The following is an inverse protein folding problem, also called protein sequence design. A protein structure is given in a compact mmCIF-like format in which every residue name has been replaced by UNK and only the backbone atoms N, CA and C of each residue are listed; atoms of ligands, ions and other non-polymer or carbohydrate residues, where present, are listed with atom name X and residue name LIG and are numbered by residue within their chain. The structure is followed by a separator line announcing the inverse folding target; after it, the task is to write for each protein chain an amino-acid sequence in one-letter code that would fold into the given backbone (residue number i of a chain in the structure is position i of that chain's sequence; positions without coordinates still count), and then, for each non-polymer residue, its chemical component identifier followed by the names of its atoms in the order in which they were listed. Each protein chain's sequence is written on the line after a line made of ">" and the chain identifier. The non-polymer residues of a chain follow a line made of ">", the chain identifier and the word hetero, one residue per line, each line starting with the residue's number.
data_IF_533384333209
#
_entry.id   IF_533384333209
#
_cell.length_a   1.000
_cell.length_b   1.000
_cell.length_c   1.000
_cell.angle_alpha   90.00
_cell.angle_beta   90.00
_cell.angle_gamma   90.00
#
_symmetry.space_group_name_H-M   'P 1'
#
loop_
_entity.id
_entity.type
_entity.pdbx_description
1 polymer ?
#
# COMPACT_ATOMS: atom_id res chain seq x y z
N UNK A 1 -0.63 20.20 -14.39
CA UNK A 1 0.01 19.26 -13.34
C UNK A 1 -0.21 18.86 -12.38
N UNK A 2 -0.56 17.56 -11.66
CA UNK A 2 -0.94 17.38 -10.47
C UNK A 2 0.04 18.02 -9.33
N UNK A 3 -0.43 18.73 -8.14
CA UNK A 3 0.46 18.86 -7.18
C UNK A 3 0.79 17.95 -6.14
N UNK A 4 0.17 17.31 -6.44
CA UNK A 4 0.79 15.61 -5.61
C UNK A 4 1.91 15.08 -6.12
N UNK A 5 2.66 14.24 -5.90
CA UNK A 5 3.23 13.67 -5.91
C UNK A 5 2.83 12.43 -6.92
N UNK A 6 1.83 11.54 -5.79
CA UNK A 6 0.79 10.59 -6.90
C UNK A 6 -0.65 11.13 -6.58
N UNK A 7 -1.13 10.86 -7.53
CA UNK A 7 -2.72 11.27 -7.70
C UNK A 7 -3.58 10.46 -8.89
N UNK A 8 -4.20 10.02 -7.73
CA UNK A 8 -5.13 8.48 -8.89
C UNK A 8 -6.39 9.34 -8.51
N UNK A 9 -7.47 9.13 -9.67
CA UNK A 9 -8.59 9.66 -9.74
C UNK A 9 -9.36 8.84 -10.35
N UNK A 10 -10.81 8.37 -9.70
CA UNK A 10 -11.92 7.61 -9.91
C UNK A 10 -11.09 6.27 -10.85
N UNK A 11 -10.28 5.66 -10.47
CA UNK A 11 -9.50 4.68 -10.72
C UNK A 11 -10.40 3.44 -11.01
N UNK A 12 -10.52 2.33 -12.06
CA UNK A 12 -11.32 1.40 -12.15
C UNK A 12 -10.85 0.12 -13.12
N UNK A 13 -9.96 -0.83 -11.97
CA UNK A 13 -9.96 -2.00 -12.48
C UNK A 13 -10.28 -3.25 -12.89
N UNK A 14 -10.61 -4.09 -14.02
CA UNK A 14 -11.06 -5.12 -13.82
C UNK A 14 -10.44 -6.46 -14.59
N UNK A 15 -10.17 -7.66 -13.76
CA UNK A 15 -9.83 -8.65 -14.22
C UNK A 15 -10.98 -9.70 -15.08
N UNK A 16 -10.37 -9.79 -16.33
CA UNK A 16 -11.51 -10.00 -17.46
C UNK A 16 -11.10 -12.21 -17.44
N UNK A 17 -11.83 -12.88 -16.77
CA UNK A 17 -12.05 -13.94 -16.53
C UNK A 17 -12.99 -15.01 -17.29
N UNK A 18 -12.93 -16.33 -17.46
CA UNK A 18 -13.86 -17.00 -18.13
C UNK A 18 -15.18 -17.26 -16.95
N UNK A 19 -14.66 -16.90 -15.76
CA UNK A 19 -15.90 -17.20 -15.30
C UNK A 19 -16.95 -15.15 -15.32
N UNK A 20 -16.44 -14.58 -16.09
CA UNK A 20 -16.62 -13.17 -15.60
C UNK A 20 -15.61 -12.27 -15.54
N UNK A 21 -16.25 -10.85 -15.12
CA UNK A 21 -15.52 -9.62 -15.23
C UNK A 21 -15.64 -9.20 -13.40
N UNK A 22 -14.31 -9.79 -13.14
CA UNK A 22 -13.88 -9.30 -11.40
C UNK A 22 -13.37 -7.76 -11.21
N UNK A 23 -14.20 -7.16 -10.71
CA UNK A 23 -14.18 -5.86 -10.47
C UNK A 23 -13.49 -5.34 -8.73
N UNK A 24 -12.01 -5.27 -9.39
CA UNK A 24 -10.93 -5.21 -8.41
C UNK A 24 -10.89 -4.18 -7.75
N UNK A 25 -10.43 -2.81 -8.79
CA UNK A 25 -10.65 -1.65 -7.93
C UNK A 25 -12.23 -1.30 -8.83
N UNK A 26 -12.60 -0.38 -7.75
CA UNK A 26 -14.51 -0.01 -8.55
C UNK A 26 -14.36 1.59 -7.89
N UNK A 27 -13.82 2.78 -8.50
CA UNK A 27 -13.64 3.66 -8.03
C UNK A 27 -12.65 4.48 -6.88
N UNK A 28 -11.45 4.20 -7.08
CA UNK A 28 -10.78 4.82 -6.33
C UNK A 28 -9.60 6.08 -6.31
N UNK A 29 -9.70 7.01 -5.42
CA UNK A 29 -9.18 8.23 -5.30
C UNK A 29 -7.86 8.13 -4.24
N UNK A 30 -6.88 8.52 -4.95
CA UNK A 30 -5.71 8.76 -3.52
C UNK A 30 -4.99 9.89 -4.07
N UNK A 31 -4.32 10.16 -2.96
CA UNK A 31 -3.75 11.32 -3.40
C UNK A 31 -2.26 11.32 -2.33
N UNK A 32 -0.83 12.00 -2.89
CA UNK A 32 0.15 11.65 -2.08
C UNK A 32 0.82 12.90 -2.34
N UNK A 33 1.73 13.31 -1.20
CA UNK A 33 1.95 14.29 -1.27
C UNK A 33 3.90 13.88 -1.43
N UNK A 34 5.16 14.66 -1.77
CA UNK A 34 6.39 13.93 -1.66
C UNK A 34 6.93 14.05 -0.01
N UNK A 35 7.48 12.95 0.35
CA UNK A 35 8.05 12.83 1.79
C UNK A 35 6.69 12.35 2.54
N UNK A 36 5.62 11.86 2.35
CA UNK A 36 4.80 11.71 2.92
C UNK A 36 4.31 10.18 3.18
N UNK A 37 3.96 9.52 3.86
CA UNK A 37 3.35 8.35 4.37
C UNK A 37 2.32 8.13 4.19
N UNK A 38 1.36 6.89 3.30
CA UNK A 38 0.30 6.71 2.96
C UNK A 38 -0.10 5.36 3.29
N UNK A 39 -0.89 4.89 4.79
CA UNK A 39 -0.81 3.37 4.80
C UNK A 39 -2.38 3.20 3.98
N UNK A 40 -2.07 1.84 3.27
CA UNK A 40 -3.38 1.16 2.52
C UNK A 40 -3.85 -0.02 3.72
N UNK A 41 -4.73 0.16 4.08
CA UNK A 41 -5.49 -1.03 5.18
C UNK A 41 -6.22 -1.40 4.83
N UNK A 42 -6.90 -2.98 4.77
CA UNK A 42 -8.21 -3.61 4.70
C UNK A 42 -7.98 -5.11 4.81
N UNK A 43 -8.68 -6.04 4.55
CA UNK A 43 -8.94 -7.33 4.64
C UNK A 43 -8.25 -7.73 3.24
N UNK A 44 -7.64 -8.99 3.29
CA UNK A 44 -7.15 -9.77 1.77
C UNK A 44 -7.75 -9.75 0.68
N UNK A 45 -8.05 -9.38 -0.26
CA UNK A 45 -8.55 -9.19 -1.55
C UNK A 45 -9.54 -7.90 -1.73
N UNK A 46 -8.99 -6.84 -0.81
CA UNK A 46 -9.62 -5.62 -0.98
C UNK A 46 -8.98 -4.62 -2.14
N UNK A 47 -8.20 -4.99 -2.52
CA UNK A 47 -7.92 -4.43 -3.45
C UNK A 47 -6.23 -3.61 -3.16
N UNK A 48 -5.64 -3.24 -2.37
CA UNK A 48 -4.78 -2.49 -1.97
C UNK A 48 -3.46 -3.00 -2.89
N UNK A 49 -2.98 -4.02 -3.15
CA UNK A 49 -1.68 -4.60 -3.62
C UNK A 49 -2.14 -4.43 -5.63
N UNK A 50 -3.48 -4.54 -5.92
CA UNK A 50 -3.51 -4.05 -7.17
C UNK A 50 -3.82 -2.10 -7.26
N UNK A 51 -3.90 -1.93 -6.38
CA UNK A 51 -3.50 -0.59 -6.84
C UNK A 51 -2.12 -0.21 -6.82
N UNK A 52 -1.61 -0.24 -5.99
CA UNK A 52 -0.15 -0.33 -5.90
C UNK A 52 0.62 -0.60 -7.23
N UNK A 53 0.02 -1.99 -8.18
CA UNK A 53 0.78 -2.60 -9.10
C UNK A 53 -0.10 -1.79 -10.59
N UNK A 54 -0.82 -1.19 -10.77
CA UNK A 54 -1.25 -0.07 -11.57
C UNK A 54 -1.12 1.10 -11.51
N UNK A 55 -0.75 1.51 -10.31
CA UNK A 55 0.53 2.74 -10.42
C UNK A 55 1.82 2.67 -11.06
N UNK A 56 2.75 1.03 -10.87
CA UNK A 56 3.69 0.56 -11.48
C UNK A 56 3.43 0.43 -12.89
N UNK A 57 1.87 -0.03 -13.27
CA UNK A 57 2.19 -0.72 -14.48
C UNK A 57 2.45 -1.62 -14.69
N UNK A 58 2.45 -2.89 -13.38
CA UNK A 58 2.63 -4.26 -13.33
C UNK A 58 1.07 -4.96 -13.15
N UNK A 59 0.10 -4.31 -13.52
CA UNK A 59 -1.30 -5.23 -13.98
C UNK A 59 -1.12 -6.32 -14.75
N UNK A 60 -0.93 -7.40 -14.05
CA UNK A 60 -1.13 -8.81 -14.70
C UNK A 60 -2.31 -9.17 -15.37
N UNK A 61 -2.12 -9.70 -17.12
CA UNK A 61 -3.32 -10.63 -17.49
C UNK A 61 -4.00 -11.39 -16.61
N UNK A 62 -5.15 -11.07 -16.69
CA UNK A 62 -6.27 -10.84 -17.67
C UNK A 62 -6.83 -8.99 -17.48
N UNK A 63 -6.15 -8.51 -16.31
CA UNK A 63 -6.21 -7.30 -15.87
C UNK A 63 -6.12 -5.87 -16.69
N UNK A 64 -7.16 -5.28 -16.68
CA UNK A 64 -7.14 -3.76 -17.48
C UNK A 64 -7.97 -2.94 -16.81
N UNK A 65 -6.89 -1.47 -16.61
CA UNK A 65 -7.47 -0.29 -16.34
C UNK A 65 -8.46 0.30 -17.23
N UNK A 66 -9.95 0.02 -16.58
CA UNK A 66 -11.03 0.25 -17.36
C UNK A 66 -11.63 1.64 -17.37
N UNK A 67 -11.00 2.54 -16.58
CA UNK A 67 -11.21 4.24 -16.11
C UNK A 67 -10.59 4.31 -15.21
N UNK A 68 -10.88 5.74 -15.23
CA UNK A 68 -9.70 6.45 -14.02
C UNK A 68 -8.41 7.32 -14.84
N UNK A 69 -8.32 7.84 -13.63
CA UNK A 69 -6.40 8.54 -14.09
C UNK A 69 -5.35 7.99 -12.84
N UNK A 70 -4.67 7.99 -13.50
CA UNK A 70 -3.34 8.13 -12.74
C UNK A 70 -1.84 8.56 -12.57
N UNK A 71 -1.66 9.68 -12.38
CA UNK A 71 -0.54 10.56 -12.48
C UNK A 71 0.05 10.26 -11.39
N UNK A 72 1.40 10.30 -11.64
CA UNK A 72 2.67 10.20 -10.99
C UNK A 72 3.85 10.93 -11.12
N UNK A 73 4.20 11.90 -10.46
CA UNK A 73 5.39 12.86 -10.79
C UNK A 73 5.23 13.38 -12.12
N UNK A 74 4.25 14.58 -12.22
CA UNK A 74 3.99 14.68 -13.34
C UNK A 74 3.93 13.90 -14.88
N UNK A 75 4.11 12.61 -14.46
CA UNK A 75 3.83 11.61 -15.56
C UNK A 75 2.26 11.54 -15.42
N UNK A 76 1.63 11.15 -16.37
CA UNK A 76 0.38 10.23 -17.08
C UNK A 76 0.50 8.93 -17.25
N UNK A 77 0.11 8.10 -15.95
CA UNK A 77 0.29 6.59 -15.80
C UNK A 77 -0.02 5.99 -17.11
N UNK A 78 -1.29 5.80 -17.49
CA UNK A 78 -2.28 5.62 -18.20
C UNK A 78 -1.87 5.28 -20.02
N UNK A 79 -1.20 6.44 -20.13
CA UNK A 79 -0.66 6.91 -21.26
C UNK A 79 1.01 6.33 -22.08
N UNK A 80 1.29 5.67 -20.87
CA UNK A 80 2.59 5.63 -20.88
C UNK A 80 3.36 4.13 -21.78
N UNK A 81 4.03 4.01 -22.66
CA UNK A 81 4.34 2.75 -22.96
C UNK A 81 5.61 1.96 -22.50
N UNK A 82 4.93 0.92 -22.31
CA UNK A 82 6.65 -0.42 -21.96
C UNK A 82 7.60 0.79 -21.78
N UNK A 83 8.42 1.07 -23.00
CA UNK A 83 9.61 1.41 -22.69
C UNK A 83 9.44 2.58 -21.82
N UNK A 84 8.67 3.49 -21.73
CA UNK A 84 8.45 4.77 -20.48
C UNK A 84 8.66 4.29 -19.36
N UNK A 85 7.58 3.39 -19.05
CA UNK A 85 7.78 2.67 -17.92
C UNK A 85 9.06 2.13 -17.68
N UNK A 86 9.50 1.37 -18.06
CA UNK A 86 11.12 0.82 -17.75
C UNK A 86 12.37 2.11 -17.35
N UNK A 87 12.10 3.09 -17.63
CA UNK A 87 12.59 4.64 -17.37
C UNK A 87 12.30 4.85 -15.75
N UNK A 88 10.81 5.15 -15.52
CA UNK A 88 10.59 4.97 -14.39
C UNK A 88 10.55 4.02 -13.36
N UNK A 89 10.46 2.71 -13.58
CA UNK A 89 10.53 1.68 -12.65
C UNK A 89 11.71 1.16 -11.84
N UNK A 90 11.96 1.27 -10.58
CA UNK A 90 13.04 1.04 -10.04
C UNK A 90 14.18 2.76 -10.18
N UNK A 91 14.10 3.28 -10.71
CA UNK A 91 14.37 4.79 -10.52
C UNK A 91 13.91 5.67 -9.90
N UNK A 92 12.28 6.01 -10.25
CA UNK A 92 11.60 7.06 -9.59
C UNK A 92 10.48 6.99 -8.82
N UNK A 93 10.25 5.20 -8.72
CA UNK A 93 9.06 4.88 -8.40
C UNK A 93 10.11 2.82 -7.88
N UNK A 94 10.00 2.39 -6.98
CA UNK A 94 10.28 1.15 -6.36
C UNK A 94 9.36 0.35 -5.92
N UNK A 95 9.54 -0.64 -5.74
CA UNK A 95 8.53 -1.40 -5.20
C UNK A 95 9.13 -2.84 -3.95
N UNK A 96 8.98 -2.71 -2.95
CA UNK A 96 9.13 -3.92 -2.10
C UNK A 96 7.76 -4.46 -2.35
N UNK A 97 8.19 -6.14 -2.36
CA UNK A 97 6.95 -7.31 -2.98
C UNK A 97 7.24 -7.97 -1.43
N UNK A 98 5.79 -8.36 -1.37
CA UNK A 98 5.45 -9.33 -0.07
C UNK A 98 6.23 -10.59 0.69
N UNK A 99 6.67 -10.96 -0.47
CA UNK A 99 7.55 -12.01 -0.24
C UNK A 99 9.46 -12.42 -0.76
N UNK A 100 10.22 -11.90 0.28
CA UNK A 100 11.67 -11.76 -0.22
C UNK A 100 12.19 -13.18 -0.57
N UNK A 101 11.25 -14.23 -0.45
CA UNK A 101 12.19 -15.52 -1.11
C UNK A 101 11.66 -15.75 -3.05
N UNK A 102 10.12 -15.48 -3.07
CA UNK A 102 10.25 -15.02 -4.92
C UNK A 102 10.91 -13.50 -5.40
N UNK A 103 11.16 -13.18 -4.64
CA UNK A 103 11.45 -11.52 -5.28
C UNK A 103 13.09 -11.33 -5.60
N UNK A 104 14.00 -12.06 -5.07
CA UNK A 104 15.23 -12.43 -5.16
C UNK A 104 15.34 -13.50 -5.92
N UNK A 105 16.03 -13.65 -6.67
CA UNK A 105 16.42 -14.27 -7.98
C UNK A 105 17.30 -15.54 -7.33
N UNK A 106 17.84 -16.36 -7.04
CA UNK A 106 18.54 -17.40 -6.14
C UNK A 106 19.73 -18.18 -7.08
N UNK A 107 19.84 -17.66 -8.52
CA UNK A 107 20.95 -18.04 -9.15
C UNK A 107 21.92 -16.69 -9.31
N UNK A 108 21.65 -15.76 -9.12
CA UNK A 108 22.27 -14.34 -8.98
C UNK A 108 22.78 -14.31 -7.30
N UNK A 109 24.12 -13.94 -7.44
CA UNK A 109 24.64 -13.41 -6.67
C UNK A 109 23.86 -12.02 -6.26
N UNK A 110 23.54 -11.61 -4.32
CA UNK A 110 23.38 -10.39 -4.01
C UNK A 110 23.95 -8.80 -4.75
N UNK A 111 25.20 -8.68 -5.15
CA UNK A 111 25.82 -7.73 -5.89
C UNK A 111 25.54 -7.50 -6.98
N UNK A 112 25.69 -8.57 -8.19
CA UNK A 112 24.65 -8.54 -9.11
C UNK A 112 23.32 -8.45 -9.24
N UNK A 113 22.44 -8.42 -8.10
CA UNK A 113 21.26 -7.91 -8.25
C UNK A 113 20.70 -6.29 -7.88
N UNK A 114 21.89 -6.25 -6.92
CA UNK A 114 21.73 -4.93 -6.96
C UNK A 114 22.67 -3.94 -7.89
N UNK A 115 23.64 -4.03 -7.93
CA UNK A 115 24.33 -3.41 -9.41
C UNK A 115 23.71 -4.15 -10.50
N UNK A 116 22.74 -4.47 -10.89
CA UNK A 116 21.68 -4.28 -12.25
C UNK A 116 20.81 -3.13 -12.04
N UNK A 117 20.29 -3.23 -10.91
CA UNK A 117 19.33 -2.15 -11.15
C UNK A 117 20.08 -1.13 -11.05
N UNK A 118 21.39 -0.43 -11.14
CA UNK A 118 22.21 0.71 -10.45
C UNK A 118 22.96 0.53 -12.30
N UNK A 119 23.12 -0.28 -12.95
CA UNK A 119 23.64 -0.10 -14.39
C UNK A 119 22.20 0.12 -15.37
N UNK A 120 21.12 0.01 -14.49
CA UNK A 120 19.94 -0.11 -15.82
C UNK A 120 20.07 1.06 -15.84
N UNK A 121 19.62 1.97 -14.39
CA UNK A 121 19.32 3.18 -14.55
C UNK A 121 20.31 4.55 -14.05
N UNK A 122 21.40 4.18 -14.61
CA UNK A 122 22.66 5.27 -14.23
C UNK A 122 23.79 5.20 -15.18
N UNK A 123 24.20 6.04 -15.28
CA UNK A 123 25.86 6.05 -15.95
C UNK A 123 27.02 5.69 -15.70
N UNK A 124 27.00 4.67 -14.06
CA UNK A 124 27.69 4.78 -13.36
C UNK A 124 28.30 3.40 -14.32
N UNK A 125 29.62 3.30 -14.29
CA UNK A 125 30.38 1.84 -14.45
C UNK A 125 30.55 0.73 -13.62
N UNK A 126 30.85 -0.69 -13.71
CA UNK A 126 30.50 -1.46 -13.13
C UNK A 126 31.44 -0.96 -11.63
N UNK A 127 32.76 -0.81 -11.49
CA UNK A 127 33.63 -0.55 -10.25
C UNK A 127 32.39 0.68 -9.66
N UNK A 128 31.93 1.61 -9.74
CA UNK A 128 31.13 2.36 -9.45
C UNK A 128 30.00 2.02 -8.89
N UNK A 129 29.07 1.22 -9.49
CA UNK A 129 27.92 0.68 -9.71
C UNK A 129 28.15 -0.72 -8.17
N UNK A 130 29.19 -1.18 -8.01
CA UNK A 130 30.11 -2.09 -7.00
C UNK A 130 29.68 -1.79 -6.14
N UNK A 131 30.85 -0.50 -5.40
CA UNK A 131 31.08 0.51 -4.89
C UNK A 131 29.34 0.74 -4.09
N UNK A 132 28.65 1.60 -5.07
CA UNK A 132 27.29 1.75 -4.35
C UNK A 132 26.49 0.51 -3.77
N UNK A 133 26.68 -0.26 -4.14
CA UNK A 133 25.87 -1.73 -3.94
C UNK A 133 26.44 -1.99 -2.40
N UNK A 134 27.59 -1.63 -2.30
CA UNK A 134 28.19 -2.03 -1.01
C UNK A 134 27.91 -0.71 0.28
N UNK A 135 28.04 0.33 -0.50
CA UNK A 135 27.62 1.30 0.22
C UNK A 135 25.77 0.88 1.12
N UNK A 136 25.19 0.53 -0.20
CA UNK A 136 24.04 0.46 0.62
C UNK A 136 23.40 -0.67 1.12
N UNK A 137 24.29 -2.09 0.92
CA UNK A 137 24.41 -3.13 2.22
C UNK A 137 24.65 -2.07 3.51
N UNK A 138 25.51 -1.49 3.23
CA UNK A 138 25.83 -1.01 4.43
C UNK A 138 24.99 0.08 5.32
N UNK A 139 24.14 0.91 4.55
CA UNK A 139 22.96 1.77 4.93
C UNK A 139 22.00 1.20 5.05
N UNK A 140 21.63 -0.51 4.59
CA UNK A 140 20.57 -1.28 5.27
C UNK A 140 20.80 -1.80 6.60
N UNK A 141 22.18 -1.95 7.03
CA UNK A 141 22.18 -2.53 8.03
C UNK A 141 23.10 -3.79 7.65
N UNK A 142 23.95 -4.26 6.46
CA UNK A 142 24.28 -5.59 6.52
C UNK A 142 25.91 -5.30 6.74
N UNK A 143 26.22 -6.75 7.81
CA UNK A 143 27.53 -6.32 8.47
C UNK A 143 28.44 -7.36 6.91
N UNK A 144 29.60 -6.67 7.15
CA UNK A 144 30.61 -7.26 5.94
C UNK A 144 29.85 -7.74 4.78
N UNK A 145 29.65 -6.34 3.90
CA UNK A 145 29.48 -6.28 2.44
C UNK A 145 29.99 -6.82 1.45
N UNK A 146 31.31 -6.55 1.29
CA UNK A 146 32.07 -7.27 0.68
C UNK A 146 31.88 -8.53 0.65
N UNK A 147 31.38 -9.55 1.69
CA UNK A 147 31.59 -10.83 1.65
C UNK A 147 29.93 -11.15 1.23
N UNK A 148 29.16 -10.20 1.76
CA UNK A 148 27.18 -10.80 1.32
C UNK A 148 27.24 -10.26 -0.31
N UNK A 149 27.81 -9.46 -0.72
CA UNK A 149 27.78 -9.00 -2.01
C UNK A 149 28.26 -10.69 -3.12
N UNK A 150 28.88 -11.20 -2.75
CA UNK A 150 29.23 -12.33 -3.20
C UNK A 150 28.65 -13.69 -2.82
N UNK A 151 27.81 -13.40 -2.21
CA UNK A 151 26.71 -14.70 -1.23
C UNK A 151 25.07 -14.80 -2.69
N UNK A 152 24.65 -15.68 -2.44
CA UNK A 152 23.17 -15.84 -3.03
C UNK A 152 22.30 -15.76 -1.65
N UNK A 153 20.77 -15.56 -2.29
CA UNK A 153 19.53 -15.19 -1.38
C UNK A 153 19.38 -16.51 -0.35
N UNK A 154 19.81 -17.64 -0.68
CA UNK A 154 19.95 -18.75 -0.03
C UNK A 154 20.66 -18.89 1.62
N UNK A 155 21.67 -18.21 1.49
CA UNK A 155 22.82 -18.03 2.09
C UNK A 155 22.44 -16.99 3.55
N UNK A 156 21.39 -16.35 2.84
CA UNK A 156 20.98 -15.25 3.73
C UNK A 156 19.47 -15.81 4.81
N UNK A 157 20.13 -14.89 5.78
CA UNK A 157 18.53 -14.98 6.97
C UNK A 157 17.30 -14.82 5.93
N UNK A 158 16.08 -14.31 6.69
CA UNK A 158 15.22 -14.15 6.22
C UNK A 158 15.34 -12.31 6.14
N UNK A 159 15.32 -11.82 7.45
CA UNK A 159 15.46 -10.70 7.82
C UNK A 159 16.90 -9.85 7.00
N UNK A 160 17.53 -10.78 6.70
CA UNK A 160 19.16 -10.05 5.58
C UNK A 160 18.53 -10.28 4.14
N UNK A 161 17.62 -10.65 3.66
CA UNK A 161 17.05 -10.69 2.40
C UNK A 161 16.22 -9.42 2.51
N UNK A 162 15.33 -9.71 3.27
CA UNK A 162 14.31 -8.19 3.34
C UNK A 162 15.07 -7.01 3.26
N UNK A 163 15.95 -6.54 4.08
CA UNK A 163 17.00 -5.95 3.90
C UNK A 163 17.64 -5.49 2.80
N UNK A 164 18.17 -6.69 2.09
CA UNK A 164 18.93 -6.39 0.56
C UNK A 164 17.74 -5.96 -0.22
N UNK A 165 16.35 -6.47 -0.51
CA UNK A 165 15.76 -6.41 -1.15
C UNK A 165 14.86 -4.23 -1.04
N UNK A 166 15.04 -4.06 0.42
CA UNK A 166 15.22 -3.09 0.81
C UNK A 166 16.21 -2.04 0.01
N UNK A 167 17.71 -2.59 0.19
CA UNK A 167 19.09 -1.92 -0.34
C UNK A 167 18.45 -2.01 -2.13
N UNK A 168 17.78 -2.70 -2.50
CA UNK A 168 17.62 -3.15 -3.90
C UNK A 168 16.34 -1.83 -4.68
N UNK A 169 15.11 -1.94 -4.05
CA UNK A 169 14.79 -0.69 -4.01
C UNK A 169 15.18 0.85 -3.85
N UNK A 170 16.24 1.12 -3.27
CA UNK A 170 16.62 2.00 -2.68
C UNK A 170 17.84 2.50 -4.06
N UNK A 171 18.41 1.58 -4.36
CA UNK A 171 19.33 1.47 -5.34
C UNK A 171 19.58 2.80 -6.21
N UNK A 172 18.83 3.61 -6.83
CA UNK A 172 18.36 4.49 -7.45
C UNK A 172 17.96 6.06 -6.72
N UNK A 173 17.58 6.15 -5.31
CA UNK A 173 17.18 7.12 -4.60
C UNK A 173 15.99 7.15 -4.90
N UNK A 174 14.10 6.24 -5.35
CA UNK A 174 13.78 6.59 -6.00
C UNK A 174 12.87 7.86 -5.02
N UNK A 175 11.78 8.42 -5.21
CA UNK A 175 10.69 9.63 -5.01
C UNK A 175 9.70 8.88 -4.54
N UNK A 176 8.98 7.92 -4.45
CA UNK A 176 8.02 6.90 -4.00
C UNK A 176 8.66 5.49 -3.75
N UNK A 177 8.51 4.97 -2.71
CA UNK A 177 8.91 3.57 -2.13
C UNK A 177 7.19 3.12 -1.88
N UNK A 178 6.58 1.86 -2.35
CA UNK A 178 5.86 0.93 -2.24
C UNK A 178 6.43 0.10 -1.84
N UNK A 179 5.38 -0.23 -0.47
CA UNK A 179 6.01 -1.66 0.56
C UNK A 179 5.00 -2.59 0.63
N UNK A 180 4.59 -3.69 -0.03
CA UNK A 180 3.54 -4.41 -0.16
C UNK A 180 3.99 -5.33 1.09
N UNK A 181 3.04 -5.17 2.29
CA UNK A 181 3.39 -5.89 3.38
C UNK A 181 5.05 -6.33 3.51
N UNK A 182 5.62 -5.50 3.70
CA UNK A 182 7.37 -5.29 3.60
C UNK A 182 7.78 -6.48 4.62
N UNK A 183 6.86 -6.82 5.58
CA UNK A 183 7.39 -7.68 7.05
C UNK A 183 6.38 -8.60 7.35
N UNK A 184 5.72 -8.95 6.53
CA UNK A 184 5.01 -10.62 6.56
C UNK A 184 5.96 -11.37 6.34
N UNK A 185 5.76 -12.72 7.48
CA UNK A 185 6.66 -13.08 7.59
C UNK A 185 8.24 -13.48 8.37
N UNK A 186 8.10 -12.28 8.91
CA UNK A 186 9.43 -11.80 10.01
C UNK A 186 8.85 -12.04 11.06
N UNK A 187 10.03 -12.27 12.30
CA UNK A 187 9.58 -12.45 13.46
C UNK A 187 9.19 -10.52 14.42
N UNK A 188 8.76 -10.34 14.98
CA UNK A 188 8.37 -9.13 15.64
C UNK A 188 9.30 -8.00 15.87
N UNK A 189 10.55 -8.85 16.08
CA UNK A 189 11.68 -8.05 16.61
C UNK A 189 12.17 -7.85 15.07
N UNK A 190 12.72 -8.43 14.46
CA UNK A 190 13.23 -7.78 12.82
C UNK A 190 12.09 -7.26 12.31
N UNK A 191 10.84 -7.19 12.16
CA UNK A 191 9.54 -6.56 12.07
C UNK A 191 9.86 -4.89 12.54
N UNK A 192 10.25 -4.72 13.34
CA UNK A 192 10.18 -3.36 14.02
C UNK A 192 11.60 -2.58 13.28
N UNK A 193 12.58 -3.31 13.56
CA UNK A 193 13.98 -2.95 13.27
C UNK A 193 13.72 -2.79 11.66
N UNK A 194 13.05 -3.43 10.45
CA UNK A 194 12.78 -3.01 9.56
C UNK A 194 11.71 -1.41 9.29
N UNK A 195 10.95 -1.25 9.93
CA UNK A 195 9.80 -0.11 9.68
C UNK A 195 10.89 0.57 10.27
N UNK A 196 11.87 0.73 11.46
CA UNK A 196 12.20 1.95 12.04
C UNK A 196 13.69 1.99 10.59
N UNK A 197 14.07 1.32 10.11
CA UNK A 197 15.13 1.37 9.21
C UNK A 197 13.90 2.21 7.81
N UNK A 198 13.21 1.92 7.40
CA UNK A 198 12.41 2.83 6.58
C UNK A 198 12.24 3.78 7.03
N UNK A 199 11.75 3.77 7.96
CA UNK A 199 11.23 5.69 8.44
C UNK A 199 12.44 6.59 8.05
N UNK A 200 13.83 5.93 9.18
CA UNK A 200 14.98 6.42 9.28
C UNK A 200 15.78 7.20 7.24
N UNK A 201 15.41 5.80 6.47
CA UNK A 201 15.78 5.71 5.05
C UNK A 201 14.80 6.91 4.36
N UNK A 202 13.25 6.97 4.78
CA UNK A 202 12.36 8.08 4.06
C UNK A 202 12.79 9.23 4.77
N UNK A 203 13.17 9.47 6.05
CA UNK A 203 13.56 11.01 6.08
C UNK A 203 15.42 11.68 5.46
N UNK A 204 15.50 10.11 5.40
CA UNK A 204 16.98 10.56 4.81
C UNK A 204 16.94 10.96 3.44
N UNK A 205 16.57 10.45 2.85
CA UNK A 205 16.34 10.51 1.35
C UNK A 205 15.46 11.64 0.58
N UNK A 206 14.70 11.80 1.39
CA UNK A 206 13.28 12.95 1.23
C UNK A 206 11.92 11.95 0.26
N UNK A 207 12.11 10.63 0.26
CA UNK A 207 11.05 9.93 -0.26
C UNK A 207 9.72 9.65 0.13
N UNK A 208 8.83 9.84 -0.40
CA UNK A 208 7.40 8.85 -0.12
C UNK A 208 7.30 8.39 -0.08
N UNK A 209 6.31 7.52 1.14
CA UNK A 209 6.36 5.71 1.26
C UNK A 209 4.64 5.58 0.60
N UNK A 210 4.51 4.31 0.38
CA UNK A 210 2.84 3.52 0.82
C UNK A 210 3.38 2.08 1.09
N UNK A 211 2.74 2.13 2.26
CA UNK A 211 2.81 1.31 3.55
C UNK A 211 1.35 0.28 2.68
N UNK A 212 1.53 -0.89 2.28
CA UNK A 212 0.07 -2.11 2.12
C UNK A 212 0.52 -2.61 3.51
N UNK A 213 -0.42 -2.57 4.15
CA UNK A 213 -0.06 -4.03 5.28
C UNK A 213 -1.74 -4.00 6.04
N UNK A 214 -1.86 -5.54 6.47
CA UNK A 214 -2.98 -5.50 7.18
C UNK A 214 -2.76 -5.53 9.10
N UNK A 215 -1.70 -4.93 9.14
CA UNK A 215 -1.11 -4.55 10.70
C UNK A 215 -1.58 -3.29 11.02
N UNK A 216 -2.91 -2.61 11.46
CA UNK A 216 -3.03 -1.87 11.46
C UNK A 216 -2.06 -0.96 13.41
N UNK A 217 -0.95 -1.55 13.68
CA UNK A 217 -0.19 -1.33 15.10
C UNK A 217 1.12 -0.46 13.91
N UNK A 218 1.31 -1.34 12.82
CA UNK A 218 2.37 -0.80 11.92
C UNK A 218 1.70 0.86 11.34
N UNK A 219 1.18 0.62 11.06
CA UNK A 219 0.19 2.10 10.35
C UNK A 219 0.14 3.20 11.30
N UNK A 220 -0.49 2.81 12.57
CA UNK A 220 -0.29 3.77 13.66
C UNK A 220 1.17 4.43 13.67
N UNK A 221 2.14 3.60 13.32
CA UNK A 221 3.51 4.32 14.09
C UNK A 221 4.22 4.67 13.00
N UNK A 222 3.76 4.73 11.66
CA UNK A 222 4.26 4.96 10.54
C UNK A 222 3.81 6.21 9.69
N UNK A 223 2.20 6.07 9.34
CA UNK A 223 1.54 6.58 8.38
C UNK A 223 1.32 7.95 8.58
N UNK A 224 1.28 8.78 7.83
CA UNK A 224 0.69 10.29 8.10
C UNK A 224 -0.92 10.30 8.07
N UNK A 225 -1.36 9.93 6.75
CA UNK A 225 -2.94 9.50 6.35
C UNK A 225 -3.14 7.68 6.16
N UNK A 226 -4.26 7.40 6.16
CA UNK A 226 -4.51 6.09 6.23
C UNK A 226 -6.00 6.33 5.23
N UNK A 227 -6.08 5.25 3.92
CA UNK A 227 -7.09 4.90 3.04
C UNK A 227 -7.25 3.35 3.16
N UNK A 228 -8.73 3.58 4.06
CA UNK A 228 -9.05 1.98 4.26
C UNK A 228 -9.61 1.39 3.25
N UNK A 229 -9.51 0.42 3.16
CA UNK A 229 -10.18 -0.01 1.41
C UNK A 229 -10.71 -1.80 2.02
N UNK A 230 -12.08 -1.63 0.93
CA UNK A 230 -13.18 -2.69 1.52
C UNK A 230 -13.59 -3.01 0.22
N UNK A 231 -13.06 -4.37 -0.54
CA UNK A 231 -13.73 -4.48 -2.04
C UNK A 231 -13.80 -3.90 -3.28
N UNK A 232 -12.47 -3.11 -3.36
CA UNK A 232 -11.97 -2.35 -4.11
C UNK A 232 -12.31 -1.16 -4.22
N UNK A 233 -12.56 -0.32 -2.95
CA UNK A 233 -13.31 1.12 -2.69
C UNK A 233 -12.54 1.65 -1.82
N UNK A 234 -12.17 3.01 -1.43
CA UNK A 234 -11.90 3.32 -0.54
C UNK A 234 -13.23 3.97 0.04
N UNK A 235 -13.20 3.23 1.75
CA UNK A 235 -14.54 3.39 2.18
C UNK A 235 -14.27 4.55 2.74
N UNK A 236 -13.19 4.46 3.73
CA UNK A 236 -12.68 6.19 4.81
C UNK A 236 -11.33 6.25 4.67
N UNK A 237 -11.16 7.35 4.42
CA UNK A 237 -10.22 8.13 4.29
C UNK A 237 -9.51 9.57 5.17
N UNK A 238 -8.55 9.79 5.78
CA UNK A 238 -8.33 10.45 7.13
C UNK A 238 -6.55 10.62 7.57
N UNK A 239 -6.79 11.17 8.08
CA UNK A 239 -5.26 11.58 8.82
C UNK A 239 -5.23 10.32 10.19
N UNK A 240 -4.16 9.70 10.38
CA UNK A 240 -3.92 8.81 11.33
C UNK A 240 -4.96 8.51 12.67
N UNK A 241 -4.65 10.18 12.96
CA UNK A 241 -5.59 10.39 14.01
C UNK A 241 -7.03 9.82 13.73
N UNK A 242 -7.41 10.98 12.76
CA UNK A 242 -9.13 10.51 12.36
C UNK A 242 -9.52 8.81 12.25
N UNK A 243 -8.62 8.54 11.95
CA UNK A 243 -8.71 6.53 11.60
C UNK A 243 -8.97 5.96 12.85
N UNK A 244 -8.17 6.39 14.00
CA UNK A 244 -8.01 5.36 15.09
C UNK A 244 -8.91 6.21 15.82
N UNK A 245 -9.05 7.56 16.27
CA UNK A 245 -9.59 7.78 17.23
C UNK A 245 -11.17 8.88 17.02
N UNK A 246 -11.49 8.89 15.35
CA UNK A 246 -12.82 9.26 15.37
C UNK A 246 -12.75 8.79 13.72
N UNK A 247 -13.45 7.21 13.68
CA UNK A 247 -13.65 6.38 12.75
C UNK A 247 -15.05 6.58 12.65
N UNK A 248 -15.34 6.94 11.11
CA UNK A 248 -16.71 7.14 10.71
C UNK A 248 -17.51 5.88 9.95
N UNK A 249 -16.63 5.01 9.24
CA UNK A 249 -17.32 4.09 8.75
C UNK A 249 -17.24 2.74 9.61
N UNK A 250 -18.55 2.31 9.78
CA UNK A 250 -18.47 0.75 10.09
C UNK A 250 -17.10 -0.42 9.87
N UNK A 251 -16.94 -0.75 8.87
CA UNK A 251 -16.18 -1.49 8.55
C UNK A 251 -14.25 -0.95 9.58
N UNK A 252 -14.34 0.31 9.49
CA UNK A 252 -13.20 0.59 10.52
C UNK A 252 -13.13 0.49 11.49
N UNK A 253 -14.83 0.97 12.22
CA UNK A 253 -14.85 0.49 13.41
C UNK A 253 -14.44 -0.70 14.06
N UNK A 254 -15.10 -2.02 13.07
CA UNK A 254 -14.72 -3.22 13.34
C UNK A 254 -13.20 -4.35 12.74
N UNK A 255 -12.86 -2.89 12.21
CA UNK A 255 -10.98 -3.68 11.88
C UNK A 255 -10.58 -2.93 13.27
N UNK A 256 -10.87 -1.87 13.72
CA UNK A 256 -10.43 -1.01 15.24
C UNK A 256 -10.82 -2.28 16.63
N UNK A 257 -11.96 -2.95 16.09
CA UNK A 257 -12.05 -3.28 17.56
C UNK A 257 -11.50 -5.02 17.17
N UNK A 258 -10.94 -5.24 16.40
CA UNK A 258 -10.41 -7.02 16.40
C UNK A 258 -8.95 -6.89 16.57
N UNK A 259 -8.41 -5.30 16.85
CA UNK A 259 -6.77 -5.12 17.49
C UNK A 259 -6.89 -5.22 18.98
N UNK A 260 -5.83 -6.19 19.09
CA UNK A 260 -5.79 -5.78 20.55
C UNK A 260 -5.03 -4.85 21.19
N UNK A 261 -5.47 -3.91 22.45
CA UNK A 261 -5.67 -3.00 23.11
C UNK A 261 -4.51 -3.76 24.39
N UNK A 262 -3.48 -2.65 24.30
CA UNK A 262 -2.18 -2.53 25.36
C UNK A 262 -2.68 -2.60 26.74
N UNK A 263 -3.25 -1.32 27.03
CA UNK A 263 -4.23 -0.96 28.04
C UNK A 263 -5.14 -1.57 28.72
N UNK A 264 -6.08 -2.45 27.66
CA UNK A 264 -7.05 -3.30 28.25
C UNK A 264 -7.41 -3.87 29.43
N UNK A 265 -7.34 -3.63 30.49
CA UNK A 265 -7.05 -4.15 31.80
C UNK A 265 -8.38 -5.28 31.90
N UNK A 266 -9.19 -5.43 31.26
CA UNK A 266 -10.41 -6.02 31.55
C UNK A 266 -10.64 -7.62 30.39
N UNK A 267 -8.89 -7.60 29.20
CA UNK A 267 -9.11 -8.67 28.56
C UNK A 267 -9.89 -8.94 27.78
N UNK A 268 -10.95 -7.56 27.10
CA UNK A 268 -11.97 -8.25 26.59
C UNK A 268 -11.39 -9.33 25.49
N UNK A 269 -12.61 -10.00 24.83
CA UNK A 269 -12.62 -10.88 23.93
C UNK A 269 -12.68 -10.45 22.58
N UNK A 270 -11.29 -10.21 21.78
CA UNK A 270 -11.49 -9.58 20.23
C UNK A 270 -12.53 -10.14 19.63
N UNK A 271 -13.49 -9.26 19.10
CA UNK A 271 -14.27 -9.32 18.36
C UNK A 271 -14.25 -9.57 16.95
N UNK A 272 -13.84 -10.22 16.25
CA UNK A 272 -13.58 -10.30 14.87
C UNK A 272 -14.80 -10.17 13.88
N UNK A 273 -14.56 -9.43 12.85
CA UNK A 273 -15.58 -8.96 11.75
C UNK A 273 -16.66 -10.37 11.27
N UNK A 274 -17.70 -10.41 11.73
CA UNK A 274 -17.93 -11.69 11.47
C UNK A 274 -18.64 -11.60 10.02
N UNK A 275 -18.39 -13.30 8.98
CA UNK A 275 -19.29 -13.13 7.83
C UNK A 275 -17.98 -13.18 6.61
N UNK A 276 -18.10 -13.09 5.69
CA UNK A 276 -16.85 -13.70 4.31
C UNK A 276 -17.21 -11.99 3.56
N UNK A 277 -15.76 -11.45 3.09
CA UNK A 277 -15.89 -10.71 2.18
C UNK A 277 -16.25 -10.81 0.88
N UNK A 278 -16.82 -9.87 0.37
CA UNK A 278 -17.89 -10.28 -0.96
C UNK A 278 -17.35 -11.06 -1.88
N UNK A 279 -17.91 -11.71 -3.26
CA UNK A 279 -17.57 -11.67 -4.65
C UNK A 279 -17.23 -10.86 -5.25
N UNK A 280 -15.97 -10.16 -5.86
CA UNK A 280 -16.13 -9.23 -6.80
C UNK A 280 -16.48 -9.46 -8.18
N UNK A 281 -16.69 -10.78 -8.45
CA UNK A 281 -17.00 -11.28 -9.54
C UNK A 281 -18.68 -10.86 -9.77
N UNK A 282 -19.76 -10.33 -8.87
CA UNK A 282 -20.94 -9.74 -8.58
C UNK A 282 -21.00 -9.12 -7.60
N UNK A 283 -20.60 -7.91 -7.38
CA UNK A 283 -20.61 -7.05 -6.48
C UNK A 283 -21.95 -6.37 -6.35
N UNK A 284 -22.41 -6.05 -5.13
CA UNK A 284 -23.91 -5.45 -4.63
C UNK A 284 -23.26 -4.12 -5.54
N UNK A 285 -24.81 -3.78 -5.93
CA UNK A 285 -24.92 -2.17 -5.99
C UNK A 285 -24.59 -1.33 -5.05
N UNK A 286 -25.58 -1.25 -3.80
CA UNK A 286 -25.34 -0.82 -2.65
C UNK A 286 -23.67 -0.61 -1.75
N UNK A 287 -24.06 -0.42 -1.00
CA UNK A 287 -22.57 -0.75 0.00
C UNK A 287 -22.14 -2.45 0.40
N UNK A 288 -21.03 -2.68 -0.34
CA UNK A 288 -20.16 -3.83 -0.27
C UNK A 288 -19.84 -4.38 1.09
N UNK A 289 -19.65 -3.81 2.45
CA UNK A 289 -19.88 -4.00 3.13
C UNK A 289 -21.44 -4.13 4.25
N UNK A 290 -22.22 -3.99 3.63
CA UNK A 290 -23.87 -3.97 3.86
C UNK A 290 -24.22 -5.44 4.54
N UNK A 291 -23.73 -6.39 3.54
CA UNK A 291 -23.86 -7.83 4.75
C UNK A 291 -22.96 -7.94 5.58
N UNK A 292 -22.37 -7.41 6.31
CA UNK A 292 -21.13 -7.92 7.27
C UNK A 292 -21.67 -6.66 8.39
N UNK A 293 -22.35 -5.48 7.95
CA UNK A 293 -22.53 -4.07 8.49
C UNK A 293 -23.93 -5.04 9.97
N UNK A 294 -23.53 -4.71 11.45
CA UNK A 294 -24.61 -4.56 12.15
C UNK A 294 -25.56 -3.29 11.90
N UNK A 295 -24.94 -2.15 11.36
CA UNK A 295 -25.33 -0.88 11.56
C UNK A 295 -26.19 -0.84 9.98
N UNK A 296 -26.66 -1.81 8.97
CA UNK A 296 -27.08 -1.73 7.99
C UNK A 296 -28.56 -1.30 7.40
N UNK A 297 -28.53 -0.29 6.95
CA UNK A 297 -29.80 0.44 6.51
C UNK A 297 -30.39 -0.74 4.92
N UNK A 298 -31.73 -0.26 5.09
CA UNK A 298 -32.51 -0.91 4.13
C UNK A 298 -31.72 -0.28 2.43
N UNK A 299 -31.41 1.23 2.50
CA UNK A 299 -30.50 2.02 1.55
C UNK A 299 -28.89 1.20 1.08
N UNK A 300 -28.67 0.97 1.97
CA UNK A 300 -27.02 0.15 2.17
C UNK A 300 -27.30 -1.49 1.20
N UNK A 301 -28.33 -1.65 0.96
CA UNK A 301 -28.09 -2.86 -0.04
C UNK A 301 -28.73 -2.24 -1.71
N UNK A 302 -28.97 -1.11 -1.71
CA UNK A 302 -29.69 -1.12 -2.97
C UNK A 302 -28.43 0.52 -3.73
N UNK A 303 -27.78 1.32 -2.98
CA UNK A 303 -27.32 2.22 -2.96
C UNK A 303 -25.81 2.80 -2.39
N UNK A 304 -24.77 2.50 -3.17
CA UNK A 304 -23.41 2.77 -2.60
C UNK A 304 -23.83 4.61 -2.05
N UNK A 305 -23.30 4.62 -1.04
CA UNK A 305 -23.20 6.31 -0.47
C UNK A 305 -22.36 7.01 -0.71
N UNK A 306 -23.12 8.46 -0.81
CA UNK A 306 -22.12 9.77 -1.89
C UNK A 306 -20.95 9.75 -0.55
N UNK A 307 -20.03 10.37 -0.67
CA UNK A 307 -18.86 10.80 0.19
C UNK A 307 -19.08 12.16 0.71
N UNK A 308 -19.45 11.73 2.06
CA UNK A 308 -19.23 12.35 3.07
C UNK A 308 -17.84 13.06 3.91
N UNK A 309 -17.83 14.24 3.69
CA UNK A 309 -16.25 15.00 4.26
C UNK A 309 -16.73 15.96 5.61
N UNK A 310 -15.65 15.65 6.43
CA UNK A 310 -15.74 15.93 7.79
C UNK A 310 -14.69 16.94 8.26
N UNK A 311 -13.52 17.22 6.91
CA UNK A 311 -12.67 19.06 6.96
C UNK A 311 -12.01 18.46 5.72
N UNK A 312 -10.66 18.74 5.13
CA UNK A 312 -10.35 18.99 3.99
C UNK A 312 -9.62 17.72 3.96
N UNK A 313 -9.72 16.84 4.76
CA UNK A 313 -8.95 15.44 4.37
C UNK A 313 -9.81 14.34 4.86
N UNK A 314 -10.63 14.32 5.77
CA UNK A 314 -10.85 13.22 6.37
C UNK A 314 -12.22 12.89 5.94
N UNK A 315 -12.82 11.69 5.19
CA UNK A 315 -14.22 11.52 4.40
C UNK A 315 -14.28 10.27 4.58
N UNK A 316 -15.92 9.89 4.41
CA UNK A 316 -16.21 8.30 4.25
C UNK A 316 -17.47 8.13 3.17
N UNK A 317 -17.76 7.05 2.84
CA UNK A 317 -18.46 6.68 2.13
C UNK A 317 -20.09 5.86 3.02
N UNK A 318 -20.33 6.13 3.84
CA UNK A 318 -20.78 5.45 4.92
C UNK A 318 -22.68 6.29 4.96
N UNK A 319 -23.31 5.93 5.07
CA UNK A 319 -24.60 6.30 5.19
C UNK A 319 -25.54 6.60 6.43
N UNK A 320 -24.29 5.90 7.19
CA UNK A 320 -24.85 6.23 8.23
C UNK A 320 -24.27 7.94 9.08
N UNK A 321 -23.09 8.23 8.72
CA UNK A 321 -23.20 9.61 8.39
C UNK A 321 -23.96 10.62 7.92
N UNK A 322 -24.45 10.34 6.84
CA UNK A 322 -25.52 11.02 6.08
C UNK A 322 -26.63 11.11 6.90
N UNK A 323 -27.49 9.71 7.69
CA UNK A 323 -28.51 10.18 8.46
C UNK A 323 -28.00 11.18 9.65
N UNK A 324 -26.91 11.15 10.12
CA UNK A 324 -26.83 12.23 11.34
C UNK A 324 -26.35 13.69 11.34
N UNK A 325 -26.31 13.56 9.88
CA UNK A 325 -25.92 14.93 9.23
C UNK A 325 -27.44 15.86 8.81
N UNK A 326 -28.17 14.64 8.53
CA UNK A 326 -29.71 14.91 7.73
C UNK A 326 -30.49 15.85 9.57
N UNK A 327 -29.90 14.30 10.10
CA UNK A 327 -30.92 14.59 11.69
C UNK A 327 -30.05 16.17 12.39
N UNK A 328 -29.02 16.26 12.77
CA UNK A 328 -28.57 17.50 12.75
C UNK A 328 -28.61 18.95 12.44
N UNK A 329 -28.93 18.68 11.17
CA UNK A 329 -29.63 19.86 9.74
C UNK A 329 -31.30 20.23 10.19
N UNK A 330 -32.15 19.30 10.25
CA UNK A 330 -33.39 19.23 11.23
C UNK A 330 -33.51 19.52 12.53
N UNK A 331 -32.37 19.81 13.34
CA UNK A 331 -33.02 20.15 14.67
C UNK A 331 -32.31 21.42 14.94
N UNK A 332 -31.63 22.33 13.74
CA UNK A 332 -31.30 23.68 13.79
C UNK A 332 -32.44 24.26 13.47
#
# INVERSE_FOLDING_TARGET
>A
MSEYLVDIQHERLSFFTPAGEVKALNDVSIHLNDGEVLGIVGESGSGKSVTAYSLMGLTAFPGKLVGGTIDFNGHRINDLSEKEFRKIRGNEVSIIFQDPMTSLNPVYTIGNQIMEVILLHTDKNKEQARARAKELLELVGINEPEKRLKQYPHELSGGMRQRVMIAIALACEPKLLIADEPTTALDVTIQAQILELMMELKEKLGMAIIMITHDLGVVASMCDKIAVMYAGRIVEYGTTDDIFYNPKHEYTKGLLKSIPRLDDKEHERLVPIEGTPIDLLNPPAGCPFAPRCSNCMKICLREMAPVTTFDDVHYTQCWMNQKEQMEREAAK
#
